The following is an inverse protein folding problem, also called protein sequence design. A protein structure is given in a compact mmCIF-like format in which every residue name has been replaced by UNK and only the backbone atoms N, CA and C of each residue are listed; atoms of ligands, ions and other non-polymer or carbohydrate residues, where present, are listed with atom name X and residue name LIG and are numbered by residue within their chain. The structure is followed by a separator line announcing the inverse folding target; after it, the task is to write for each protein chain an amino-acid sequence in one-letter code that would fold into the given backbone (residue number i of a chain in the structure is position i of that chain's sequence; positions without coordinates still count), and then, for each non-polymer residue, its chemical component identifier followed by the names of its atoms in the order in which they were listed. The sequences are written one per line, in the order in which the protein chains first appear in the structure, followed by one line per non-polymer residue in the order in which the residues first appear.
data_IF_919897845766
#
_entry.id   IF_919897845766
#
_cell.length_a   1.000
_cell.length_b   1.000
_cell.length_c   1.000
_cell.angle_alpha   90.00
_cell.angle_beta   90.00
_cell.angle_gamma   90.00
#
_symmetry.space_group_name_H-M   'P 1'
#
loop_
_entity.id
_entity.type
_entity.pdbx_description
1 polymer ?
#
# COMPACT_ATOMS: atom_id res chain seq x y z
N UNK A 1 46.31 26.05 -9.22
CA UNK A 1 44.76 26.06 -9.09
C UNK A 1 44.07 24.93 -9.10
N UNK A 2 44.10 24.54 -7.83
CA UNK A 2 44.07 23.73 -7.09
C UNK A 2 42.68 23.00 -7.03
N UNK A 3 42.26 22.05 -8.30
CA UNK A 3 40.58 21.56 -8.01
C UNK A 3 40.80 20.04 -7.10
N UNK A 4 40.96 20.97 -5.41
CA UNK A 4 40.78 19.81 -4.43
C UNK A 4 39.51 18.92 -4.63
N UNK A 5 39.96 17.58 -5.09
CA UNK A 5 38.77 16.47 -5.10
C UNK A 5 37.97 16.34 -3.79
N UNK A 6 37.27 16.90 -3.25
CA UNK A 6 36.59 16.85 -2.19
C UNK A 6 35.43 15.64 -2.38
N UNK A 7 35.70 15.11 -1.44
CA UNK A 7 35.07 13.59 -1.43
C UNK A 7 33.84 13.81 -1.25
N UNK A 8 33.43 14.75 -0.51
CA UNK A 8 32.16 15.05 -0.29
C UNK A 8 31.28 15.19 -1.63
N UNK A 9 32.00 15.51 -2.83
CA UNK A 9 31.82 16.38 -4.42
C UNK A 9 31.21 14.45 -5.13
N UNK A 10 31.92 13.97 -4.68
CA UNK A 10 31.72 12.80 -5.32
C UNK A 10 31.08 12.02 -4.90
N UNK A 11 30.59 12.14 -3.42
CA UNK A 11 29.55 11.23 -2.67
C UNK A 11 28.09 11.66 -3.20
N UNK A 12 28.04 13.30 -3.34
CA UNK A 12 27.28 13.80 -3.65
C UNK A 12 26.57 13.60 -5.14
N UNK A 13 27.68 13.43 -6.05
CA UNK A 13 27.37 13.03 -7.68
C UNK A 13 26.26 11.34 -7.54
N UNK A 14 27.34 10.58 -6.78
CA UNK A 14 26.62 9.13 -6.68
C UNK A 14 25.45 9.02 -6.28
N UNK A 15 25.06 9.83 -5.01
CA UNK A 15 24.07 10.07 -4.02
C UNK A 15 22.64 10.52 -5.41
N UNK A 16 22.48 11.29 -6.27
CA UNK A 16 21.98 12.73 -6.97
C UNK A 16 22.05 11.47 -7.87
N UNK A 17 22.98 10.35 -8.68
CA UNK A 17 22.48 9.74 -9.57
C UNK A 17 21.97 8.13 -9.34
N UNK A 18 22.14 7.74 -7.82
CA UNK A 18 20.99 6.55 -7.49
C UNK A 18 19.79 7.59 -7.09
N UNK A 19 19.43 8.46 -6.76
CA UNK A 19 18.09 9.31 -7.24
C UNK A 19 17.63 9.51 -7.84
N UNK A 20 18.39 9.29 -9.22
CA UNK A 20 17.85 9.72 -10.55
C UNK A 20 17.11 8.39 -10.73
N UNK A 21 18.28 7.32 -10.80
CA UNK A 21 18.20 5.47 -11.17
C UNK A 21 16.39 5.24 -10.29
N UNK A 22 16.60 5.59 -9.08
CA UNK A 22 14.98 5.24 -8.53
C UNK A 22 13.81 6.18 -9.16
N UNK A 23 14.03 7.24 -9.27
CA UNK A 23 12.80 8.16 -9.71
C UNK A 23 12.71 7.49 -11.39
N UNK A 24 13.59 7.11 -12.28
CA UNK A 24 13.33 6.00 -13.60
C UNK A 24 12.65 5.16 -13.13
N UNK A 25 13.16 4.16 -12.42
CA UNK A 25 12.48 3.09 -12.12
C UNK A 25 11.19 3.25 -11.46
N UNK A 26 10.81 3.89 -10.53
CA UNK A 26 9.46 4.14 -10.32
C UNK A 26 8.66 4.89 -11.59
N UNK A 27 9.27 5.95 -12.36
CA UNK A 27 8.53 5.97 -13.50
C UNK A 27 8.22 5.40 -14.24
N UNK A 28 9.12 3.82 -14.42
CA UNK A 28 8.91 2.88 -15.30
C UNK A 28 7.58 1.88 -14.78
N UNK A 29 7.81 1.76 -13.32
CA UNK A 29 6.27 0.70 -12.69
C UNK A 29 5.59 1.34 -12.85
N UNK A 30 5.50 2.93 -12.93
CA UNK A 30 4.04 3.89 -12.98
C UNK A 30 3.67 3.48 -14.49
N UNK A 31 4.52 3.76 -15.40
CA UNK A 31 4.47 3.45 -16.67
C UNK A 31 3.85 2.22 -17.18
N UNK A 32 4.33 1.04 -16.80
CA UNK A 32 4.24 -0.50 -16.68
C UNK A 32 2.61 -0.66 -16.39
N UNK A 33 3.00 -0.15 -15.22
CA UNK A 33 1.07 -0.30 -14.41
C UNK A 33 -0.08 0.34 -14.95
N UNK A 34 0.44 1.52 -15.67
CA UNK A 34 -0.52 2.22 -16.90
C UNK A 34 -0.63 1.42 -17.46
N UNK A 35 0.25 0.88 -18.29
CA UNK A 35 0.08 0.24 -19.40
C UNK A 35 -0.66 -0.88 -19.36
N UNK A 36 -0.52 -1.85 -18.13
CA UNK A 36 -1.41 -2.95 -17.77
C UNK A 36 -2.64 -2.69 -17.46
N UNK A 37 -3.07 -1.31 -16.99
CA UNK A 37 -4.34 -0.72 -16.84
C UNK A 37 -4.81 -0.35 -18.70
N UNK A 38 -4.46 -0.48 -19.25
CA UNK A 38 -4.63 0.23 -20.65
C UNK A 38 -5.00 -1.03 -21.43
N UNK A 39 -4.12 -2.07 -21.08
CA UNK A 39 -4.00 -3.19 -22.16
C UNK A 39 -5.18 -4.07 -21.58
N UNK A 40 -5.33 -4.36 -20.00
CA UNK A 40 -6.92 -5.02 -19.46
C UNK A 40 -7.56 -4.19 -20.11
N UNK A 41 -8.30 -2.73 -20.16
CA UNK A 41 -9.30 -1.91 -20.92
C UNK A 41 -9.56 -2.37 -22.74
N UNK A 42 -8.17 -2.36 -23.50
CA UNK A 42 -8.31 -2.80 -24.75
C UNK A 42 -8.72 -4.13 -25.26
N UNK A 43 -8.43 -4.92 -24.32
CA UNK A 43 -8.54 -6.40 -24.06
C UNK A 43 -9.85 -6.83 -23.65
N UNK A 44 -10.27 -6.09 -22.82
CA UNK A 44 -11.87 -6.05 -22.56
C UNK A 44 -13.01 -5.26 -23.12
N UNK A 45 -12.36 -4.03 -23.88
CA UNK A 45 -13.06 -3.70 -25.41
C UNK A 45 -12.93 -4.15 -26.93
N UNK A 46 -11.73 -5.02 -26.26
CA UNK A 46 -11.45 -6.22 -27.93
C UNK A 46 -13.03 -7.11 -27.59
N UNK A 47 -12.89 -7.78 -26.17
CA UNK A 47 -13.80 -8.88 -26.56
C UNK A 47 -15.39 -8.68 -26.22
N UNK A 48 -15.79 -7.16 -26.22
CA UNK A 48 -17.27 -6.91 -26.17
C UNK A 48 -17.63 -6.82 -27.09
N UNK A 49 -16.58 -6.04 -28.17
CA UNK A 49 -16.74 -6.41 -29.77
C UNK A 49 -16.74 -7.78 -30.62
N UNK A 50 -15.97 -8.62 -30.11
CA UNK A 50 -16.77 -10.04 -30.54
C UNK A 50 -17.42 -10.73 -30.09
N UNK A 51 -18.24 -9.84 -29.10
CA UNK A 51 -19.38 -10.80 -28.77
C UNK A 51 -19.51 -12.34 -28.13
N UNK A 52 -18.21 -12.22 -27.18
CA UNK A 52 -17.86 -13.37 -26.11
C UNK A 52 -18.62 -13.06 -25.10
N UNK A 53 -19.56 -13.78 -24.66
CA UNK A 53 -20.20 -13.66 -23.10
C UNK A 53 -19.31 -13.69 -22.19
N UNK A 54 -18.09 -14.18 -22.49
CA UNK A 54 -17.17 -14.69 -21.44
C UNK A 54 -16.46 -13.39 -20.19
N UNK A 55 -17.76 -11.92 -20.33
CA UNK A 55 -17.39 -10.52 -19.86
C UNK A 55 -17.99 -11.27 -18.39
N UNK A 56 -19.52 -11.70 -18.45
CA UNK A 56 -19.94 -12.28 -17.11
C UNK A 56 -19.44 -12.56 -16.26
N UNK A 57 -18.52 -13.80 -16.64
CA UNK A 57 -17.62 -14.60 -16.20
C UNK A 57 -16.32 -13.65 -15.72
N UNK A 58 -16.08 -12.52 -16.51
CA UNK A 58 -14.52 -12.13 -15.81
C UNK A 58 -14.95 -10.69 -15.15
N UNK A 59 -16.85 -10.25 -15.04
CA UNK A 59 -17.20 -9.25 -14.00
C UNK A 59 -16.81 -10.00 -13.14
N UNK A 60 -18.08 -11.29 -12.94
CA UNK A 60 -17.97 -11.46 -11.66
C UNK A 60 -16.71 -12.13 -10.67
N UNK A 61 -15.22 -12.60 -11.69
CA UNK A 61 -14.57 -12.82 -11.17
C UNK A 61 -13.84 -12.06 -10.51
N UNK A 62 -13.82 -10.60 -11.08
CA UNK A 62 -13.08 -9.39 -10.65
C UNK A 62 -14.00 -8.67 -9.01
N UNK A 63 -15.67 -8.86 -9.52
CA UNK A 63 -16.47 -8.86 -8.13
C UNK A 63 -15.82 -9.82 -6.66
N UNK A 64 -15.76 -11.27 -7.11
CA UNK A 64 -15.60 -11.77 -6.72
C UNK A 64 -13.82 -11.75 -5.72
N UNK A 65 -12.96 -11.76 -6.47
CA UNK A 65 -12.00 -11.35 -6.23
C UNK A 65 -11.78 -9.87 -5.34
N UNK A 66 -12.76 -9.15 -5.52
CA UNK A 66 -12.92 -7.74 -4.24
C UNK A 66 -13.22 -8.19 -3.50
N UNK A 67 -14.58 -8.99 -3.18
CA UNK A 67 -15.07 -9.12 -2.16
C UNK A 67 -14.20 -9.93 -1.45
N UNK A 68 -13.07 -10.80 -1.80
CA UNK A 68 -12.00 -11.98 -1.40
C UNK A 68 -11.20 -11.37 -0.64
N UNK A 69 -10.92 -10.15 -1.06
CA UNK A 69 -9.74 -9.26 -0.74
C UNK A 69 -10.42 -8.02 0.53
N UNK A 70 -11.67 -8.05 0.11
CA UNK A 70 -12.19 -7.09 1.71
C UNK A 70 -12.57 -8.20 2.68
N UNK A 71 -13.17 -9.51 2.56
CA UNK A 71 -12.85 -10.41 3.63
C UNK A 71 -11.72 -10.78 4.18
N UNK A 72 -10.86 -11.11 3.16
CA UNK A 72 -9.38 -10.95 3.76
C UNK A 72 -8.63 -9.64 4.82
N UNK A 73 -8.93 -8.94 4.05
CA UNK A 73 -8.85 -7.60 5.00
C UNK A 73 -9.78 -7.14 6.26
N UNK A 74 -10.69 -7.38 6.26
CA UNK A 74 -11.90 -7.71 7.51
C UNK A 74 -11.18 -9.15 8.50
N UNK A 75 -10.90 -9.80 8.03
CA UNK A 75 -10.56 -11.11 8.97
C UNK A 75 -9.45 -10.57 9.46
N UNK A 76 -8.40 -9.91 8.78
CA UNK A 76 -7.07 -9.53 8.86
C UNK A 76 -7.13 -8.51 10.24
N UNK A 77 -7.52 -7.47 9.80
CA UNK A 77 -8.13 -6.39 10.65
C UNK A 77 -8.76 -7.28 12.49
N UNK A 78 -9.68 -8.09 11.90
CA UNK A 78 -10.51 -8.31 13.15
C UNK A 78 -9.55 -9.36 14.23
N UNK A 79 -8.77 -10.13 13.52
CA UNK A 79 -7.35 -10.89 14.34
C UNK A 79 -6.36 -10.09 14.35
N UNK A 80 -6.16 -8.67 14.17
CA UNK A 80 -5.42 -7.71 14.92
C UNK A 80 -5.91 -6.61 15.81
N UNK A 81 -7.03 -6.96 16.20
CA UNK A 81 -7.38 -5.59 17.05
C UNK A 81 -6.47 -5.42 18.25
N UNK A 82 -6.37 -4.22 18.54
CA UNK A 82 -5.43 -3.54 19.66
C UNK A 82 -3.85 -4.21 19.11
N UNK A 83 -3.69 -4.67 18.39
CA UNK A 83 -2.12 -4.28 17.79
C UNK A 83 -1.73 -3.61 16.83
N UNK A 84 -0.58 -2.80 17.36
CA UNK A 84 0.04 -1.43 16.62
C UNK A 84 0.37 -1.87 15.34
N UNK A 85 0.26 -1.73 14.45
CA UNK A 85 1.29 -1.71 12.87
C UNK A 85 1.59 -0.47 12.21
N UNK A 86 2.81 -0.67 11.99
CA UNK A 86 3.36 0.77 10.66
C UNK A 86 2.73 0.64 9.11
N UNK A 87 1.88 1.04 8.67
CA UNK A 87 1.37 1.56 7.43
C UNK A 87 2.44 1.86 6.41
N UNK A 88 3.02 2.62 6.79
CA UNK A 88 3.73 3.88 5.94
C UNK A 88 4.73 4.15 7.23
N UNK A 89 6.12 4.43 6.80
CA UNK A 89 7.26 5.37 7.40
C UNK A 89 6.24 6.81 8.26
N UNK A 90 6.44 6.65 9.44
CA UNK A 90 5.65 7.10 10.44
C UNK A 90 4.07 7.52 10.76
N UNK A 91 3.41 6.43 9.79
CA UNK A 91 2.46 6.29 9.83
C UNK A 91 1.83 5.11 10.69
N UNK A 92 0.89 4.92 11.74
CA UNK A 92 1.12 3.98 12.66
C UNK A 92 -1.16 3.89 12.79
N UNK A 93 -1.03 2.53 12.75
CA UNK A 93 -2.45 1.98 12.90
C UNK A 93 -2.67 1.18 14.19
N UNK A 94 -3.81 0.68 14.57
CA UNK A 94 -4.39 0.32 15.68
C UNK A 94 -5.62 -0.55 15.18
N UNK A 95 -6.08 -2.05 14.59
CA UNK A 95 -7.34 -1.73 14.57
C UNK A 95 -7.96 -1.93 15.81
N UNK A 96 -9.34 -1.59 15.41
CA UNK A 96 -10.99 -1.75 16.85
C UNK A 96 -11.67 -2.71 16.32
N UNK A 97 -12.01 -2.78 14.71
CA UNK A 97 -12.58 -3.87 14.98
C UNK A 97 -12.37 -4.27 13.43
N UNK A 98 -13.49 -5.27 12.54
CA UNK A 98 -13.08 -5.46 11.28
C UNK A 98 -13.07 -4.25 10.09
N UNK A 99 -13.59 -3.26 10.55
CA UNK A 99 -13.55 -2.21 9.85
C UNK A 99 -13.42 -0.34 10.04
N UNK A 100 -12.86 -0.83 11.58
CA UNK A 100 -12.75 0.40 12.34
C UNK A 100 -10.94 0.64 13.04
N UNK A 101 -10.10 1.41 12.29
CA UNK A 101 -8.82 1.66 13.25
C UNK A 101 -8.68 3.25 13.64
N UNK A 102 -7.93 3.20 14.74
CA UNK A 102 -7.19 4.28 14.89
C UNK A 102 -5.98 4.39 14.50
N UNK A 103 -5.69 5.92 14.57
CA UNK A 103 -4.52 6.39 13.23
C UNK A 103 -3.29 7.16 14.41
N UNK A 104 -2.27 6.94 14.50
CA UNK A 104 -1.18 8.11 14.81
C UNK A 104 0.33 8.13 13.78
N UNK A 105 0.96 8.86 14.48
CA UNK A 105 2.33 9.73 13.54
C UNK A 105 2.95 8.45 14.66
N UNK A 106 3.28 8.06 15.68
CA UNK A 106 4.05 7.61 16.62
C UNK A 106 3.41 6.02 17.07
N UNK A 107 3.60 5.40 17.42
CA UNK A 107 3.23 4.01 18.22
C UNK A 107 2.35 4.42 18.85
N UNK A 108 2.89 4.92 19.90
CA UNK A 108 2.07 4.89 20.93
C UNK A 108 0.96 6.32 20.86
N UNK A 109 1.52 7.25 19.83
CA UNK A 109 0.14 7.69 19.60
C UNK A 109 -1.64 7.02 19.16
N UNK A 110 -0.81 6.23 18.55
CA UNK A 110 -1.73 5.48 17.94
C UNK A 110 -2.60 4.25 18.81
N UNK A 111 -1.94 3.57 19.86
CA UNK A 111 -2.16 3.13 21.15
C UNK A 111 -3.17 3.91 22.06
N UNK A 112 -3.27 5.39 22.03
CA UNK A 112 -3.25 6.25 22.98
C UNK A 112 -4.81 6.55 22.40
N UNK A 113 -4.88 6.91 21.15
CA UNK A 113 -6.11 6.79 20.49
C UNK A 113 -7.11 5.89 20.16
N UNK A 114 -6.33 4.86 20.26
CA UNK A 114 -7.25 3.29 20.65
C UNK A 114 -7.73 3.19 21.97
N UNK A 115 -7.07 3.71 22.74
CA UNK A 115 -7.59 3.53 24.22
C UNK A 115 -8.89 3.63 24.71
N UNK A 116 -9.17 5.10 24.29
CA UNK A 116 -10.53 5.45 23.86
C UNK A 116 -11.75 4.86 23.34
N UNK A 117 -11.04 3.43 22.60
CA UNK A 117 -12.31 2.77 22.06
C UNK A 117 -12.19 1.41 22.32
N UNK A 118 -10.39 0.62 23.16
CA UNK A 118 -10.63 -0.64 23.32
C UNK A 118 -10.17 -0.65 24.87
N UNK A 119 -11.25 -1.74 25.39
CA UNK A 119 -10.51 -1.81 27.24
C UNK A 119 -9.20 -2.49 26.80
N UNK A 120 -8.25 -2.23 28.15
CA UNK A 120 -7.13 -2.24 28.40
C UNK A 120 -6.56 -3.92 27.76
N UNK A 121 -7.54 -4.68 28.18
CA UNK A 121 -6.90 -6.42 28.25
C UNK A 121 -6.74 -6.80 26.67
N UNK A 122 -7.48 -5.81 25.57
CA UNK A 122 -6.95 -5.76 24.20
C UNK A 122 -5.82 -5.16 23.41
N UNK A 123 -5.31 -4.28 24.51
CA UNK A 123 -4.08 -3.61 24.23
C UNK A 123 -3.18 -4.22 24.53
N UNK A 124 -2.92 -4.54 25.85
CA UNK A 124 -1.81 -5.32 26.24
C UNK A 124 -1.71 -6.66 25.85
N UNK A 125 -2.24 -7.32 24.60
CA UNK A 125 -2.26 -8.56 24.02
C UNK A 125 -1.49 -8.27 22.51
N UNK A 126 -1.27 -6.80 22.35
CA UNK A 126 -0.92 -6.15 21.37
C UNK A 126 0.59 -5.10 21.83
N UNK A 127 0.92 -5.13 22.69
CA UNK A 127 2.17 -4.44 23.20
C UNK A 127 3.50 -5.39 23.34
#
# INVERSE_FOLDING_TARGET
MSYVADPAHGLTQIAALLVFVLLLAAAFAIILGRIDARARRAVTLGLLALGRNDMADAYDLAVENKMLDEVKQQDWMTSNVGKPFELTYGAWMVPLNSTSAAYGNTRDEALEAAAKYLPAEKLAAGA
#
